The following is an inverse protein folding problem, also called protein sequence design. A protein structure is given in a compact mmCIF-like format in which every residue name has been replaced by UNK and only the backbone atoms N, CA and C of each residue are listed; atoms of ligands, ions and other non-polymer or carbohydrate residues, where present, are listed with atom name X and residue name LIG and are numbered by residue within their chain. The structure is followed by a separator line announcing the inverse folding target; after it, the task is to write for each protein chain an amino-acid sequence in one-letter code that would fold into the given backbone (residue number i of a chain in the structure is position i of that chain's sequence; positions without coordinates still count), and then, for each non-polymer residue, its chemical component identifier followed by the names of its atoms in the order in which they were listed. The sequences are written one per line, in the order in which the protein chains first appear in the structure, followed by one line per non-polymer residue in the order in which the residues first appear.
data_IF_178105099742
#
_entry.id   IF_178105099742
#
_cell.length_a   1.000
_cell.length_b   1.000
_cell.length_c   1.000
_cell.angle_alpha   90.00
_cell.angle_beta   90.00
_cell.angle_gamma   90.00
#
_symmetry.space_group_name_H-M   'P 1'
#
loop_
_entity.id
_entity.type
_entity.pdbx_description
1 polymer ?
#
# COMPACT_ATOMS: atom_id res chain seq x y z
N UNK A 1 1.43 -3.44 -15.84
CA UNK A 1 2.67 -4.28 -15.48
C UNK A 1 3.81 -4.65 -16.35
N UNK A 2 5.06 -4.08 -16.94
CA UNK A 2 5.77 -4.22 -17.67
C UNK A 2 7.11 -3.08 -17.42
N UNK A 3 7.14 -2.42 -18.61
CA UNK A 3 8.49 -2.26 -18.08
C UNK A 3 8.37 -0.68 -16.56
N UNK A 4 7.65 -0.71 -15.80
CA UNK A 4 7.18 -0.04 -14.87
C UNK A 4 8.65 -0.16 -13.97
N UNK A 5 8.76 -0.85 -13.48
CA UNK A 5 10.32 -1.16 -12.47
C UNK A 5 11.14 -0.84 -13.05
N UNK A 6 11.51 -1.02 -14.29
CA UNK A 6 12.67 -0.44 -14.98
C UNK A 6 12.33 1.48 -15.26
N UNK A 7 11.42 1.64 -15.62
CA UNK A 7 11.18 3.40 -15.74
C UNK A 7 11.62 3.67 -14.74
N UNK A 8 10.95 3.52 -12.87
CA UNK A 8 11.23 3.57 -11.89
C UNK A 8 12.15 3.61 -11.81
N UNK A 9 12.88 2.67 -11.78
CA UNK A 9 15.01 2.21 -11.86
C UNK A 9 15.40 3.10 -12.40
N UNK A 10 15.61 3.74 -13.72
CA UNK A 10 16.13 5.08 -14.05
C UNK A 10 15.69 6.31 -13.94
N UNK A 11 14.70 6.38 -13.24
CA UNK A 11 14.23 7.48 -13.14
C UNK A 11 14.87 8.30 -11.96
N UNK A 12 14.51 9.44 -12.25
CA UNK A 12 15.01 10.98 -11.10
C UNK A 12 14.02 10.27 -9.48
N UNK A 13 13.42 9.35 -9.14
CA UNK A 13 12.78 9.38 -8.22
C UNK A 13 13.65 8.76 -7.00
N UNK A 14 13.01 9.74 -6.27
CA UNK A 14 14.07 9.15 -4.46
C UNK A 14 13.79 8.17 -3.89
N UNK A 15 12.25 8.06 -3.98
CA UNK A 15 11.30 7.01 -3.14
C UNK A 15 10.06 7.10 -3.87
N UNK A 16 9.39 5.84 -3.37
CA UNK A 16 8.27 5.46 -3.82
C UNK A 16 7.34 5.03 -2.81
N UNK A 17 6.27 4.86 -2.12
CA UNK A 17 5.63 4.03 -1.64
C UNK A 17 4.25 4.09 -1.75
N UNK A 18 4.01 2.26 -1.71
CA UNK A 18 2.82 2.08 -2.02
C UNK A 18 2.29 1.18 -1.21
N UNK A 19 0.81 0.59 -1.36
CA UNK A 19 0.41 0.01 -0.53
C UNK A 19 0.11 -1.68 -0.52
N UNK A 20 0.13 -2.28 -0.12
CA UNK A 20 0.04 -4.05 -0.51
C UNK A 20 -1.18 -4.08 -0.76
N UNK A 21 -1.96 -3.19 -1.18
CA UNK A 21 -3.66 -3.57 -2.06
C UNK A 21 -3.66 -4.51 -3.23
N UNK A 22 -2.45 -4.74 -3.03
CA UNK A 22 -2.05 -5.55 -4.54
C UNK A 22 -0.62 -6.61 -3.83
N UNK A 23 -0.91 -7.63 -4.17
CA UNK A 23 0.67 -8.46 -3.54
C UNK A 23 1.72 -8.01 -4.69
N UNK A 24 2.66 -7.43 -3.62
CA UNK A 24 3.31 -7.22 -4.53
C UNK A 24 5.21 -8.26 -5.10
N UNK A 25 5.11 -7.99 -6.10
CA UNK A 25 6.45 -9.17 -6.93
C UNK A 25 7.36 -9.14 -6.21
N UNK A 26 7.94 -10.29 -6.32
CA UNK A 26 9.66 -10.48 -5.54
C UNK A 26 10.19 -9.22 -6.15
N UNK A 27 10.43 -9.02 -7.71
CA UNK A 27 11.45 -8.10 -8.21
C UNK A 27 10.71 -6.60 -7.98
N UNK A 28 9.62 -6.17 -7.45
CA UNK A 28 9.39 -4.91 -6.64
C UNK A 28 9.64 -4.47 -5.13
N UNK A 29 9.62 -5.61 -4.68
CA UNK A 29 10.35 -5.84 -2.94
C UNK A 29 11.93 -5.82 -2.82
N UNK A 30 12.57 -5.96 -3.96
CA UNK A 30 13.99 -5.92 -4.06
C UNK A 30 14.05 -4.35 -4.61
N UNK A 31 13.44 -3.78 -5.16
CA UNK A 31 13.62 -2.35 -5.13
C UNK A 31 13.53 -1.16 -4.13
N UNK A 32 15.10 -1.11 -3.91
CA UNK A 32 15.06 -0.29 -2.81
C UNK A 32 14.45 1.30 -2.38
N UNK A 33 14.05 1.53 -3.52
CA UNK A 33 13.28 2.80 -3.63
C UNK A 33 11.75 2.39 -3.23
N UNK A 34 11.41 1.46 -3.54
CA UNK A 34 10.06 1.57 -3.18
C UNK A 34 9.77 0.60 -1.70
N UNK A 35 9.07 1.22 -1.28
CA UNK A 35 8.46 1.08 0.16
C UNK A 35 6.90 0.75 0.06
N UNK A 36 6.75 -0.64 0.96
CA UNK A 36 5.67 -0.80 0.82
C UNK A 36 5.08 -1.02 2.23
N UNK A 37 3.77 -0.03 2.00
CA UNK A 37 3.14 0.22 3.65
C UNK A 37 1.77 -0.69 3.53
N UNK A 38 1.74 -1.37 4.71
CA UNK A 38 0.44 -1.92 4.68
C UNK A 38 -0.78 -1.38 4.93
N UNK A 39 -1.73 -1.47 4.41
CA UNK A 39 -3.17 -1.50 4.86
C UNK A 39 -3.87 -2.64 5.71
N UNK A 40 -3.53 -3.83 5.74
CA UNK A 40 -4.44 -4.63 6.25
C UNK A 40 -4.99 -4.42 7.89
N UNK A 41 -4.01 -3.43 8.74
CA UNK A 41 -4.81 -3.11 9.71
C UNK A 41 -5.83 -2.41 9.82
N UNK A 42 -6.12 -1.32 8.71
CA UNK A 42 -7.23 -0.62 8.22
C UNK A 42 -8.38 -0.89 7.88
N UNK A 43 -8.18 -2.26 6.61
CA UNK A 43 -9.24 -2.82 6.76
C UNK A 43 -9.67 -3.79 7.32
N UNK A 44 -8.81 -4.62 8.56
CA UNK A 44 -9.29 -5.40 9.74
C UNK A 44 -10.09 -4.55 10.54
N UNK A 45 -9.23 -3.21 10.55
CA UNK A 45 -10.83 -2.49 11.17
C UNK A 45 -11.69 -2.13 10.72
N UNK A 46 -12.05 -1.55 9.36
CA UNK A 46 -13.56 -1.46 9.16
C UNK A 46 -14.30 -2.85 8.78
N UNK A 47 -13.96 -4.12 8.95
CA UNK A 47 -14.74 -5.31 8.68
C UNK A 47 -14.75 -5.17 9.90
N UNK A 48 -13.90 -5.04 11.19
CA UNK A 48 -14.59 -5.29 12.44
C UNK A 48 -15.88 -4.25 12.72
N UNK A 49 -15.59 -2.69 12.67
CA UNK A 49 -16.54 -2.18 12.72
C UNK A 49 -18.24 -2.38 11.71
N UNK A 50 -18.04 -3.01 10.31
CA UNK A 50 -19.10 -3.01 9.81
C UNK A 50 -19.80 -4.33 10.20
N UNK A 51 -19.14 -5.00 11.26
CA UNK A 51 -19.36 -6.06 11.78
C UNK A 51 -20.28 -5.82 13.11
N UNK A 52 -19.77 -5.12 13.72
CA UNK A 52 -20.37 -4.41 15.13
C UNK A 52 -21.34 -2.77 14.85
N UNK A 53 -21.51 -2.64 13.74
CA UNK A 53 -22.38 -1.75 13.46
C UNK A 53 -21.95 -0.05 13.87
N UNK A 54 -20.51 0.06 14.13
CA UNK A 54 -20.07 1.02 14.59
C UNK A 54 -19.36 2.00 13.09
N UNK A 55 -19.08 3.40 13.74
CA UNK A 55 -18.61 4.04 12.06
C UNK A 55 -17.41 3.77 11.92
N UNK A 56 -17.28 3.37 10.39
CA UNK A 56 -16.42 3.46 9.92
C UNK A 56 -15.48 5.01 9.60
N UNK A 57 -16.34 6.19 9.55
CA UNK A 57 -16.30 7.51 9.33
C UNK A 57 -14.76 8.12 10.37
N UNK A 58 -15.04 7.62 11.80
CA UNK A 58 -13.82 7.68 12.19
C UNK A 58 -12.77 6.77 11.93
N UNK A 59 -12.53 6.60 11.08
CA UNK A 59 -11.13 5.84 10.56
C UNK A 59 -10.08 6.78 9.40
N UNK A 60 -11.08 7.63 9.09
CA UNK A 60 -10.69 8.94 8.57
C UNK A 60 -10.37 10.70 9.06
N UNK A 61 -10.29 10.44 10.49
CA UNK A 61 -10.38 11.22 11.63
C UNK A 61 -8.88 11.50 11.70
N UNK A 62 -8.31 12.67 11.77
CA UNK A 62 -6.86 12.59 12.32
C UNK A 62 -6.52 13.92 13.13
#
# INVERSE_FOLDING_TARGET
SGDALARISGSRIDSLIITDTIAPRADVLAEKRINVVSVAGLIAEAIRRTHEEESISSLFES
#
